data_IF_008678690435
#
_entry.id   IF_008678690435
#
_cell.length_a   1.000
_cell.length_b   1.000
_cell.length_c   1.000
_cell.angle_alpha   90.00
_cell.angle_beta   90.00
_cell.angle_gamma   90.00
#
_symmetry.space_group_name_H-M   'P 1'
#
loop_
_entity.id
_entity.type
_entity.pdbx_description
1 polymer ?
#
# COMPACT_ATOMS: atom_id res chain seq x y z
N UNK A 1 4.47 14.73 3.23
CA UNK A 1 4.29 14.14 1.53
C UNK A 1 2.78 14.69 1.35
N UNK A 2 3.50 15.38 -0.27
CA UNK A 2 1.88 15.49 -0.50
C UNK A 2 1.21 14.43 -1.37
N UNK A 3 -0.22 13.99 -1.24
CA UNK A 3 -0.71 13.12 -1.94
C UNK A 3 -0.46 12.18 -2.81
N UNK A 4 -0.08 13.05 -3.81
CA UNK A 4 0.43 12.45 -5.40
C UNK A 4 2.03 12.35 -5.32
N UNK A 5 2.48 12.69 -4.47
CA UNK A 5 4.01 12.43 -3.85
C UNK A 5 4.58 10.80 -3.76
N UNK A 6 5.31 10.51 -4.28
CA UNK A 6 6.02 9.06 -4.09
C UNK A 6 6.64 8.84 -2.95
N UNK A 7 6.86 7.99 -1.80
CA UNK A 7 8.08 7.50 -0.91
C UNK A 7 9.33 8.30 -1.23
N UNK A 8 9.57 7.98 -2.26
CA UNK A 8 10.94 8.21 -3.14
C UNK A 8 10.89 9.67 -3.33
N UNK A 9 10.54 10.52 -3.91
CA UNK A 9 10.10 12.41 -3.78
C UNK A 9 10.23 12.67 -2.97
N UNK A 10 9.66 12.10 -1.52
CA UNK A 10 9.56 12.51 -0.04
C UNK A 10 10.73 12.38 0.31
N UNK A 11 11.32 11.41 0.22
CA UNK A 11 12.59 10.97 0.82
C UNK A 11 14.05 12.19 0.07
N UNK A 12 14.00 12.54 -1.22
CA UNK A 12 14.33 13.64 -1.36
C UNK A 12 14.48 14.98 -1.18
N UNK A 13 13.14 15.14 -1.08
CA UNK A 13 13.13 16.27 -0.10
C UNK A 13 13.17 16.59 1.16
N UNK A 14 12.92 15.77 2.08
CA UNK A 14 13.21 15.95 3.61
C UNK A 14 14.55 15.71 3.75
N UNK A 15 14.93 14.54 3.15
CA UNK A 15 16.79 14.51 3.16
C UNK A 15 17.22 16.33 3.12
N UNK A 16 16.94 16.68 1.72
CA UNK A 16 17.93 17.73 1.36
C UNK A 16 17.06 18.95 2.08
N UNK A 17 15.99 18.73 3.01
CA UNK A 17 15.64 19.92 4.43
C UNK A 17 16.56 19.44 5.66
N UNK A 18 16.79 18.34 6.23
CA UNK A 18 17.72 17.87 6.62
C UNK A 18 19.10 18.26 6.78
N UNK A 19 19.66 18.18 5.52
CA UNK A 19 20.89 18.40 5.53
C UNK A 19 20.77 20.33 5.56
N UNK A 20 20.11 21.16 4.96
CA UNK A 20 19.71 22.57 5.35
C UNK A 20 19.84 22.92 6.16
N UNK A 21 18.96 22.05 7.35
CA UNK A 21 18.98 22.27 8.83
C UNK A 21 20.18 22.06 9.39
N UNK A 22 20.82 21.20 9.29
CA UNK A 22 22.29 20.92 9.75
C UNK A 22 23.14 21.88 9.43
N UNK A 23 23.19 22.58 8.15
CA UNK A 23 24.38 24.04 7.63
C UNK A 23 23.46 24.93 8.73
N UNK A 24 22.79 25.05 9.06
CA UNK A 24 22.01 25.91 9.47
C UNK A 24 22.40 25.94 11.48
N UNK A 25 23.24 24.51 11.70
CA UNK A 25 23.54 24.47 12.81
C UNK A 25 22.32 23.68 14.14
N UNK A 26 21.16 23.26 13.06
CA UNK A 26 20.34 22.12 13.62
C UNK A 26 20.61 21.20 13.45
N UNK A 27 20.81 20.08 14.35
CA UNK A 27 20.91 18.92 14.60
C UNK A 27 19.50 17.81 15.24
N UNK A 28 19.18 17.18 14.73
CA UNK A 28 18.25 16.36 15.14
C UNK A 28 18.98 14.51 15.31
N UNK A 29 18.22 14.41 16.30
CA UNK A 29 18.84 12.80 16.10
C UNK A 29 17.95 11.68 15.82
N UNK A 30 18.14 10.45 15.67
CA UNK A 30 17.54 9.87 14.95
C UNK A 30 15.95 9.58 14.99
N UNK A 31 15.57 9.30 16.65
CA UNK A 31 14.24 9.54 16.95
C UNK A 31 13.27 10.57 16.84
N UNK A 32 13.88 12.07 16.99
CA UNK A 32 13.81 12.96 15.84
C UNK A 32 12.85 12.82 14.89
N UNK A 33 14.10 12.35 13.89
CA UNK A 33 14.05 12.62 12.36
C UNK A 33 13.05 11.68 12.25
N UNK A 34 12.78 10.14 12.67
CA UNK A 34 11.30 9.59 12.30
C UNK A 34 10.31 9.60 12.86
N UNK A 35 10.07 10.48 13.85
CA UNK A 35 9.12 11.15 14.54
C UNK A 35 8.19 11.78 13.77
N UNK A 36 9.23 13.18 12.81
CA UNK A 36 8.88 13.59 11.92
C UNK A 36 8.51 13.21 10.77
N UNK A 37 9.44 12.44 10.18
CA UNK A 37 8.96 11.76 9.15
C UNK A 37 7.26 11.04 8.87
N UNK A 38 7.23 10.35 10.04
CA UNK A 38 5.95 9.77 10.33
C UNK A 38 4.98 10.08 10.52
N UNK A 39 5.01 11.63 11.10
CA UNK A 39 4.09 12.77 11.15
C UNK A 39 3.94 13.32 10.31
N UNK A 40 4.73 13.42 8.76
CA UNK A 40 4.41 14.15 8.00
C UNK A 40 3.57 13.07 6.66
N UNK A 41 4.01 11.88 7.04
CA UNK A 41 2.71 11.12 6.16
C UNK A 41 1.47 11.13 5.99
N UNK A 42 1.12 10.85 4.99
CA UNK A 42 -0.42 10.62 5.24
C UNK A 42 -1.30 9.78 5.82
N UNK A 43 -2.35 9.51 6.15
CA UNK A 43 -3.00 8.50 7.22
C UNK A 43 -2.87 6.92 6.10
N UNK A 44 -2.57 6.97 5.28
CA UNK A 44 -2.66 5.24 4.79
C UNK A 44 -1.29 5.07 5.17
N UNK A 45 -0.26 5.25 5.82
CA UNK A 45 0.40 4.86 6.69
C UNK A 45 0.43 4.48 7.95
N UNK A 46 -0.63 4.97 8.54
CA UNK A 46 -0.72 5.08 9.49
C UNK A 46 -0.62 3.34 10.33
N UNK A 47 -0.83 2.64 9.58
CA UNK A 47 -0.59 1.49 10.27
C UNK A 47 0.84 0.88 9.92
N UNK A 48 1.67 1.45 8.77
CA UNK A 48 2.81 1.11 8.74
C UNK A 48 4.10 1.93 10.11
N UNK A 49 3.45 3.13 10.01
CA UNK A 49 4.21 3.90 11.41
C UNK A 49 4.05 3.62 12.59
N UNK A 50 2.45 2.67 12.85
CA UNK A 50 2.54 2.15 14.23
C UNK A 50 2.72 1.25 14.56
N UNK A 51 3.36 0.30 13.86
CA UNK A 51 3.90 -0.97 13.81
C UNK A 51 5.18 -0.51 13.93
N UNK A 52 5.79 0.01 13.30
CA UNK A 52 7.17 0.95 13.45
C UNK A 52 8.00 0.76 14.83
N UNK A 53 6.79 2.05 15.39
CA UNK A 53 6.97 2.77 16.92
C UNK A 53 7.36 1.44 18.04
N UNK A 54 6.17 0.60 17.59
CA UNK A 54 6.27 -0.54 18.38
C UNK A 54 6.99 -1.52 18.10
N UNK A 55 7.69 -1.79 16.94
CA UNK A 55 8.80 -3.08 16.53
C UNK A 55 10.21 -2.63 16.61
N UNK A 56 10.52 -1.17 16.23
CA UNK A 56 12.13 -0.80 16.43
C UNK A 56 12.70 0.26 17.45
N UNK A 57 13.39 -0.06 17.21
CA UNK A 57 14.55 1.11 18.30
C UNK A 57 14.50 2.29 17.82
N UNK A 58 13.78 3.46 17.56
CA UNK A 58 13.77 4.63 17.06
C UNK A 58 15.22 5.47 17.30
N UNK A 59 15.83 5.17 18.65
CA UNK A 59 16.85 6.32 18.35
C UNK A 59 18.28 4.80 17.78
N UNK A 60 17.88 4.26 17.68
CA UNK A 60 18.55 3.29 16.81
C UNK A 60 19.01 3.29 15.08
N UNK A 61 17.81 4.04 14.28
CA UNK A 61 17.04 3.56 13.24
C UNK A 61 17.57 5.02 12.60
N UNK A 62 18.10 4.53 11.55
CA UNK A 62 19.46 5.48 11.32
C UNK A 62 17.84 6.30 9.87
N UNK A 63 18.07 7.37 9.44
CA UNK A 63 16.69 8.29 8.10
C UNK A 63 17.09 7.03 6.94
N UNK A 64 18.31 6.49 6.78
CA UNK A 64 18.44 6.11 5.09
C UNK A 64 17.45 5.17 5.49
N UNK A 65 17.37 4.28 6.90
CA UNK A 65 16.92 2.75 7.02
C UNK A 65 15.47 3.02 6.94
N UNK A 66 14.77 3.85 7.41
CA UNK A 66 13.78 3.91 7.68
C UNK A 66 13.23 4.69 6.34
N UNK A 67 13.76 5.27 5.45
CA UNK A 67 13.01 5.65 4.15
C UNK A 67 13.23 4.04 2.85
N UNK A 68 14.41 3.70 3.28
CA UNK A 68 14.04 2.03 2.87
C UNK A 68 13.29 0.83 2.98
N UNK A 69 12.65 1.25 4.26
CA UNK A 69 11.80 0.29 4.76
C UNK A 69 9.89 0.67 4.00
N UNK A 70 10.10 2.47 3.83
CA UNK A 70 9.33 2.78 3.79
C UNK A 70 8.71 2.40 1.89
N UNK A 71 9.96 2.53 1.24
CA UNK A 71 9.80 2.53 0.20
C UNK A 71 9.68 1.25 -0.18
N UNK A 72 10.19 0.08 0.19
CA UNK A 72 9.78 -0.93 0.11
C UNK A 72 8.22 -1.42 0.37
N UNK A 73 7.49 -1.13 1.40
CA UNK A 73 6.15 -0.46 1.62
C UNK A 73 5.24 -0.39 0.29
N UNK A 74 5.88 0.72 -0.09
CA UNK A 74 5.50 1.39 -0.88
C UNK A 74 5.24 0.06 -2.10
N UNK A 75 6.55 -0.08 -2.54
CA UNK A 75 6.35 -1.08 -3.57
C UNK A 75 5.79 -2.58 -3.35
N UNK A 76 5.74 -3.05 -2.58
CA UNK A 76 4.95 -4.01 -2.30
C UNK A 76 3.16 -3.82 -1.88
N UNK A 77 2.90 -2.69 -1.49
CA UNK A 77 1.44 -2.35 -1.74
C UNK A 77 0.98 -2.07 -3.36
N UNK A 78 1.78 -1.64 -4.26
CA UNK A 78 1.48 -1.55 -5.71
C UNK A 78 1.17 -2.84 -6.04
N UNK A 79 2.31 -3.28 -6.26
CA UNK A 79 2.52 -4.67 -6.42
C UNK A 79 1.11 -5.96 -6.75
N UNK A 80 1.01 -5.58 -4.94
CA UNK A 80 -0.46 -6.24 -4.38
C UNK A 80 -1.74 -5.93 -5.30
N UNK A 81 -1.59 -4.45 -5.67
CA UNK A 81 -3.09 -4.02 -6.33
C UNK A 81 -3.17 -4.31 -7.60
N UNK A 82 -1.54 -4.77 -8.33
CA UNK A 82 -1.61 -4.91 -10.21
C UNK A 82 -2.16 -6.34 -9.76
N UNK A 83 -2.38 -6.88 -8.61
CA UNK A 83 -2.23 -8.68 -8.90
C UNK A 83 -3.75 -8.73 -8.09
N UNK A 84 -4.26 -8.28 -7.71
CA UNK A 84 -6.39 -8.12 -7.59
C UNK A 84 -6.70 -8.65 -8.79
N UNK A 85 -7.67 -9.72 -9.08
CA UNK A 85 -8.54 -9.87 -10.26
C UNK A 85 -9.48 -8.96 -9.94
N UNK A 86 -9.59 -7.80 -11.00
CA UNK A 86 -10.82 -7.01 -10.37
C UNK A 86 -11.86 -7.98 -10.49
N UNK A 87 -12.74 -7.77 -9.48
CA UNK A 87 -14.33 -8.07 -8.93
C UNK A 87 -15.01 -7.71 -9.68
N UNK A 88 -15.01 -7.41 -10.90
CA UNK A 88 -16.36 -7.43 -11.99
C UNK A 88 -16.60 -8.20 -13.05
N UNK A 89 -16.95 -9.12 -11.84
CA UNK A 89 -17.55 -10.30 -12.77
C UNK A 89 -18.92 -10.23 -12.79
N UNK A 90 -19.63 -9.89 -13.99
CA UNK A 90 -21.04 -10.12 -13.79
C UNK A 90 -21.67 -11.12 -13.94
N UNK A 91 -22.28 -12.00 -13.24
CA UNK A 91 -22.86 -13.36 -13.07
C UNK A 91 -23.61 -13.33 -14.57
N UNK A 92 -23.40 -13.82 -15.67
CA UNK A 92 -24.09 -14.47 -16.42
C UNK A 92 -24.49 -16.09 -15.90
N UNK A 93 -25.71 -16.06 -15.45
CA UNK A 93 -26.67 -17.18 -15.34
C UNK A 93 -26.41 -17.92 -16.37
N UNK A 94 -25.77 -19.27 -16.22
CA UNK A 94 -25.64 -20.48 -17.21
C UNK A 94 -27.48 -20.76 -17.08
N UNK A 95 -28.32 -20.11 -18.34
CA UNK A 95 -29.66 -21.43 -18.56
C UNK A 95 -29.43 -22.49 -19.08
N UNK A 96 -29.41 -23.62 -18.52
CA UNK A 96 -29.79 -24.79 -19.07
C UNK A 96 -30.68 -24.72 -19.85
N UNK A 97 -31.11 -24.84 -21.19
CA UNK A 97 -31.66 -25.11 -21.79
C UNK A 97 -32.33 -26.91 -21.90
N UNK A 98 -32.97 -27.26 -21.29
CA UNK A 98 -33.53 -28.87 -21.45
C UNK A 98 -34.44 -28.88 -22.86
N UNK A 99 -34.22 -29.08 -23.86
CA UNK A 99 -35.28 -29.68 -24.60
C UNK A 99 -36.25 -30.28 -24.22
N UNK A 100 -37.50 -29.90 -24.11
CA UNK A 100 -38.72 -30.57 -23.87
C UNK A 100 -38.90 -31.91 -24.65
N UNK A 101 -38.74 -32.85 -23.74
CA UNK A 101 -39.33 -34.37 -24.16
C UNK A 101 -40.72 -34.24 -23.38
N UNK A 102 -41.69 -34.30 -24.16
CA UNK A 102 -43.18 -35.27 -23.86
C UNK A 102 -44.53 -34.75 -24.47
N UNK A 103 -45.88 -35.23 -24.42
CA UNK A 103 -45.71 -36.83 -24.29
C UNK A 103 -46.23 -37.53 -25.98
N UNK A 104 -46.42 -38.72 -25.78
CA UNK A 104 -46.99 -39.71 -25.94
C UNK A 104 -48.51 -39.83 -27.07
N UNK A 105 -48.59 -40.50 -28.40
CA UNK A 105 -49.98 -41.74 -28.24
C UNK A 105 -49.35 -42.18 -29.42
N UNK A 106 -49.29 -43.75 -28.69
CA UNK A 106 -50.23 -45.28 -28.88
C UNK A 106 -50.81 -45.95 -30.00
N UNK A 107 -50.41 -47.32 -30.04
CA UNK A 107 -50.84 -47.88 -30.66
C UNK A 107 -51.37 -48.00 -32.01
N UNK A 108 -51.50 -49.52 -32.74
CA UNK A 108 -51.60 -50.81 -32.93
C UNK A 108 -51.60 -51.77 -33.67
N UNK A 109 -51.24 -53.09 -33.75
CA UNK A 109 -51.54 -54.38 -34.79
C UNK A 109 -50.88 -54.62 -35.51
#
# INVERSE_FOLDING_TARGET
MKPEETMGEFDEQFSSLVIEMTILGEEYNNRELALKVMRALPKKWDFKTMVMRESKDLNKLELHDLFANMKAYEFELETRAESEPSTSQPTKALAATMPEQSPQSSKSA
#
